data_IF_070360267419
#
_entry.id   IF_070360267419
#
_cell.length_a   1.000
_cell.length_b   1.000
_cell.length_c   1.000
_cell.angle_alpha   90.00
_cell.angle_beta   90.00
_cell.angle_gamma   90.00
#
_symmetry.space_group_name_H-M   'P 1'
#
loop_
_entity.id
_entity.type
_entity.pdbx_description
1 polymer ?
#
# COMPACT_ATOMS: atom_id res chain seq x y z
N UNK A 1 16.81 -20.00 -4.32
CA UNK A 1 16.24 -18.99 -3.66
C UNK A 1 16.47 -19.64 -2.48
N UNK A 2 17.22 -18.85 -1.45
CA UNK A 2 17.50 -19.42 -0.24
C UNK A 2 16.60 -18.20 0.41
N UNK A 3 15.79 -18.27 1.50
CA UNK A 3 15.02 -17.20 2.68
C UNK A 3 15.80 -17.37 3.34
N UNK A 4 16.59 -16.06 3.71
CA UNK A 4 17.02 -15.88 5.19
C UNK A 4 16.23 -15.20 6.27
N UNK A 5 15.62 -16.27 6.92
CA UNK A 5 14.70 -15.01 7.85
C UNK A 5 15.71 -14.76 9.04
N UNK A 6 16.92 -14.94 9.59
CA UNK A 6 17.84 -14.25 10.35
C UNK A 6 17.75 -13.19 9.81
N UNK A 7 18.49 -12.71 8.73
CA UNK A 7 18.66 -11.46 7.94
C UNK A 7 17.02 -10.69 8.09
N UNK A 8 16.05 -10.91 8.20
CA UNK A 8 15.00 -10.33 7.83
C UNK A 8 14.82 -9.98 9.68
N UNK A 9 15.15 -11.40 10.49
CA UNK A 9 14.75 -10.54 12.03
C UNK A 9 15.75 -9.59 12.73
N UNK A 10 17.06 -9.59 11.82
CA UNK A 10 17.82 -8.79 12.13
C UNK A 10 18.06 -6.98 12.05
N UNK A 11 16.51 -7.09 10.73
CA UNK A 11 16.51 -5.69 10.00
C UNK A 11 15.04 -5.36 10.62
N UNK A 12 14.33 -6.23 11.22
CA UNK A 12 13.26 -5.94 11.38
C UNK A 12 13.14 -5.81 12.81
N UNK A 13 13.65 -6.71 13.79
CA UNK A 13 13.97 -6.28 14.91
C UNK A 13 12.53 -6.74 15.99
N UNK A 14 11.56 -7.68 15.99
CA UNK A 14 10.77 -7.74 16.68
C UNK A 14 10.61 -7.45 17.56
N UNK A 15 11.74 -8.19 18.43
CA UNK A 15 11.85 -8.29 19.88
C UNK A 15 11.99 -7.11 20.40
N UNK A 16 12.31 -5.84 19.76
CA UNK A 16 12.69 -4.79 20.34
C UNK A 16 11.50 -3.74 20.29
N UNK A 17 10.00 -4.50 19.61
CA UNK A 17 8.48 -3.62 19.98
C UNK A 17 8.20 -4.48 20.86
N UNK A 18 8.12 -3.69 21.78
CA UNK A 18 7.22 -4.22 23.39
C UNK A 18 6.28 -2.91 23.67
N UNK A 19 5.92 -2.35 23.18
CA UNK A 19 4.75 -1.61 23.54
C UNK A 19 3.89 -1.01 21.81
N UNK A 20 2.75 -0.14 22.06
CA UNK A 20 2.41 0.44 21.06
C UNK A 20 3.31 1.52 20.24
N UNK A 21 2.73 1.40 19.33
CA UNK A 21 3.79 2.47 18.75
C UNK A 21 2.77 3.58 18.07
N UNK A 22 3.10 4.53 18.79
CA UNK A 22 2.51 5.51 18.20
C UNK A 22 2.20 6.56 16.42
N UNK A 23 1.29 6.86 15.74
CA UNK A 23 1.74 7.36 14.53
C UNK A 23 2.42 9.00 14.83
N UNK A 24 3.82 8.83 13.71
CA UNK A 24 3.80 10.10 14.08
C UNK A 24 3.34 11.84 13.55
N UNK A 25 3.44 12.87 14.03
CA UNK A 25 2.59 14.03 13.69
C UNK A 25 2.81 14.16 11.88
N UNK A 26 1.75 14.34 11.17
CA UNK A 26 1.97 14.61 9.44
C UNK A 26 2.88 15.60 9.02
N UNK A 27 3.81 16.41 10.38
CA UNK A 27 4.76 17.84 9.90
C UNK A 27 6.06 17.07 9.71
N UNK A 28 5.96 15.26 10.24
CA UNK A 28 6.83 14.68 9.79
C UNK A 28 6.67 13.65 8.73
N UNK A 29 5.62 13.75 7.99
CA UNK A 29 5.39 12.78 6.90
C UNK A 29 5.21 13.60 5.88
N UNK A 30 5.13 13.04 4.37
CA UNK A 30 5.64 13.75 3.00
C UNK A 30 4.07 13.39 2.69
N UNK A 31 3.43 15.25 2.75
CA UNK A 31 1.73 14.85 1.94
C UNK A 31 2.18 14.71 0.93
N UNK A 32 1.08 14.58 0.07
CA UNK A 32 0.68 14.85 -1.57
C UNK A 32 0.64 16.23 -1.64
N UNK A 33 -0.09 17.20 -0.97
CA UNK A 33 0.35 18.56 -0.88
C UNK A 33 2.04 19.22 -1.14
N UNK A 34 2.68 18.67 -0.58
CA UNK A 34 4.13 18.99 -0.31
C UNK A 34 5.05 18.73 -1.68
N UNK A 35 4.43 17.82 -2.73
CA UNK A 35 5.55 17.25 -3.93
C UNK A 35 4.31 17.50 -5.19
N UNK A 36 3.50 17.37 -4.97
CA UNK A 36 1.89 18.05 -6.35
C UNK A 36 2.11 18.51 -7.18
N UNK A 37 3.26 19.83 -7.19
CA UNK A 37 3.79 20.68 -8.02
C UNK A 37 5.12 20.06 -8.55
N UNK A 38 5.84 19.48 -7.69
CA UNK A 38 7.09 18.91 -8.48
C UNK A 38 7.07 17.73 -9.47
N UNK A 39 7.15 18.29 -11.13
CA UNK A 39 7.89 17.87 -11.84
C UNK A 39 6.73 15.90 -12.44
N UNK A 40 7.62 14.64 -12.36
CA UNK A 40 6.85 13.68 -12.44
C UNK A 40 7.05 12.65 -12.11
N UNK A 41 6.55 12.63 -11.14
CA UNK A 41 7.14 11.75 -9.86
C UNK A 41 6.76 10.03 -10.34
N UNK A 42 7.44 9.29 -9.71
CA UNK A 42 7.41 7.46 -10.22
C UNK A 42 6.91 7.37 -8.40
N UNK A 43 5.42 6.77 -8.15
CA UNK A 43 4.80 6.49 -7.33
C UNK A 43 4.00 4.71 -7.73
N UNK A 44 4.16 3.97 -6.32
CA UNK A 44 3.18 2.87 -6.65
C UNK A 44 2.12 3.20 -6.09
N UNK A 45 0.92 3.14 -6.34
CA UNK A 45 -0.43 3.41 -5.61
C UNK A 45 -0.80 2.06 -5.29
N UNK A 46 -1.09 2.69 -3.71
CA UNK A 46 -1.71 1.77 -2.96
C UNK A 46 -3.81 1.59 -3.23
N UNK A 47 -4.47 0.52 -2.68
CA UNK A 47 -5.70 0.32 -3.24
C UNK A 47 -6.53 1.17 -3.04
N UNK A 48 -6.80 1.79 -1.98
CA UNK A 48 -7.28 2.88 -1.72
C UNK A 48 -7.24 4.10 -2.40
N UNK A 49 -6.41 4.56 -3.22
CA UNK A 49 -6.48 5.31 -4.47
C UNK A 49 -7.05 5.30 -5.71
N UNK A 50 -7.12 4.07 -5.92
CA UNK A 50 -7.69 3.26 -7.43
C UNK A 50 -9.03 3.18 -6.81
N UNK A 51 -9.56 3.49 -5.46
CA UNK A 51 -10.90 3.14 -5.15
C UNK A 51 -12.03 4.17 -4.94
N UNK A 52 -11.26 5.52 -4.58
CA UNK A 52 -11.49 7.26 -4.38
C UNK A 52 -11.20 7.78 -5.83
N UNK A 53 -9.94 7.08 -6.50
CA UNK A 53 -10.05 7.92 -7.97
C UNK A 53 -11.37 7.67 -8.60
N UNK A 54 -11.98 6.24 -8.76
CA UNK A 54 -12.69 5.58 -9.73
C UNK A 54 -14.38 6.53 -9.12
N UNK A 55 -14.17 6.35 -7.84
CA UNK A 55 -15.24 7.15 -7.05
C UNK A 55 -15.41 9.04 -7.12
N UNK A 56 -14.41 9.64 -7.59
CA UNK A 56 -14.10 10.85 -8.26
C UNK A 56 -14.17 12.12 -6.55
N UNK A 57 -13.27 11.45 -5.36
CA UNK A 57 -13.16 11.72 -4.39
C UNK A 57 -11.89 11.90 -3.89
N UNK A 58 -10.97 11.74 -4.69
CA UNK A 58 -9.27 12.04 -4.54
C UNK A 58 -9.23 13.78 -4.19
N UNK A 59 -8.48 13.75 -3.20
CA UNK A 59 -8.23 15.55 -3.33
C UNK A 59 -7.23 15.76 -4.25
N UNK A 60 -7.57 17.06 -4.40
CA UNK A 60 -6.75 17.63 -5.81
C UNK A 60 -5.24 16.77 -5.57
N UNK A 61 -4.80 17.54 -4.48
CA UNK A 61 -3.27 16.99 -4.46
C UNK A 61 -2.69 15.94 -4.84
N UNK A 62 -3.35 14.80 -4.82
CA UNK A 62 -3.57 13.44 -5.28
C UNK A 62 -3.86 12.97 -6.18
N UNK A 63 -4.62 13.44 -6.52
CA UNK A 63 -5.33 13.76 -8.28
C UNK A 63 -4.46 14.35 -9.30
N UNK A 64 -3.70 15.07 -8.98
CA UNK A 64 -2.72 15.60 -9.65
C UNK A 64 -1.03 14.92 -10.00
N UNK A 65 -1.11 14.21 -8.93
CA UNK A 65 0.03 13.16 -8.77
C UNK A 65 -0.19 11.83 -9.42
N UNK A 66 -1.92 11.30 -9.24
CA UNK A 66 -2.38 10.55 -10.28
C UNK A 66 -2.60 10.70 -11.60
N UNK A 67 -2.78 11.59 -11.91
CA UNK A 67 -2.56 12.61 -13.48
C UNK A 67 -1.52 12.40 -14.11
N UNK A 68 -0.68 12.70 -13.56
CA UNK A 68 1.00 13.40 -13.80
C UNK A 68 2.09 12.29 -13.67
N UNK A 69 1.77 11.23 -12.68
CA UNK A 69 2.71 10.72 -11.99
C UNK A 69 3.09 9.57 -13.15
N UNK A 70 4.15 8.82 -13.31
CA UNK A 70 5.25 7.75 -13.39
C UNK A 70 4.28 6.34 -12.60
N UNK A 71 3.17 6.30 -13.00
CA UNK A 71 2.39 5.00 -12.12
C UNK A 71 3.05 3.63 -12.00
N UNK A 72 3.32 3.00 -10.92
CA UNK A 72 3.33 1.47 -10.53
C UNK A 72 2.46 0.97 -9.73
N UNK A 73 2.11 0.02 -10.22
CA UNK A 73 0.78 -0.53 -9.31
C UNK A 73 1.17 -2.08 -8.54
N UNK A 74 0.71 -2.46 -7.49
CA UNK A 74 1.24 -3.28 -7.03
C UNK A 74 0.29 -5.11 -7.40
N UNK A 75 0.64 -6.45 -7.44
CA UNK A 75 -0.30 -7.24 -7.60
C UNK A 75 -1.08 -7.60 -6.48
N UNK A 76 -0.76 -7.14 -5.35
CA UNK A 76 -1.12 -7.13 -4.31
C UNK A 76 -2.80 -5.72 -4.61
N UNK A 77 -3.12 -5.05 -4.73
CA UNK A 77 -3.63 -4.39 -5.41
C UNK A 77 -4.23 -4.51 -6.23
N UNK A 78 -4.20 -5.50 -7.05
CA UNK A 78 -5.20 -6.25 -8.22
C UNK A 78 -5.74 -7.21 -7.71
N UNK A 79 -5.42 -7.80 -6.35
CA UNK A 79 -5.86 -8.57 -5.68
C UNK A 79 -7.13 -8.57 -4.63
N UNK A 80 -6.74 -7.07 -4.03
CA UNK A 80 -7.88 -6.64 -3.14
C UNK A 80 -9.20 -6.40 -4.25
N UNK A 81 -8.47 -5.16 -5.42
CA UNK A 81 -10.13 -4.62 -6.22
C UNK A 81 -10.27 -5.87 -6.58
N UNK A 82 -9.66 -7.27 -7.08
CA UNK A 82 -10.13 -8.14 -7.87
C UNK A 82 -11.80 -9.27 -6.48
N UNK A 83 -10.76 -9.03 -5.24
CA UNK A 83 -11.61 -9.73 -4.11
C UNK A 83 -12.94 -8.53 -4.02
N UNK A 84 -12.92 -7.23 -4.22
CA UNK A 84 -13.72 -6.22 -4.02
C UNK A 84 -14.93 -6.40 -4.66
N UNK A 85 -14.65 -6.74 -6.27
CA UNK A 85 -15.47 -7.12 -7.38
C UNK A 85 -16.31 -8.01 -7.29
N UNK A 86 -15.65 -9.37 -6.51
CA UNK A 86 -16.68 -9.85 -6.43
C UNK A 86 -17.28 -10.46 -4.93
N UNK A 87 -17.23 -9.82 -3.90
CA UNK A 87 -17.90 -9.77 -2.78
C UNK A 87 -18.98 -8.46 -2.74
N UNK A 88 -19.01 -7.47 -3.93
CA UNK A 88 -19.85 -6.21 -4.39
C UNK A 88 -21.02 -7.32 -4.99
N UNK A 89 -22.31 -7.14 -4.98
CA UNK A 89 -23.88 -7.26 -4.46
C UNK A 89 -23.77 -7.23 -6.50
N UNK A 90 -24.46 -8.13 -7.01
CA UNK A 90 -24.61 -8.42 -8.24
C UNK A 90 -25.37 -8.39 -8.38
N UNK A 91 -26.50 -8.22 -7.35
CA UNK A 91 -28.35 -7.37 -8.03
C UNK A 91 -27.97 -6.06 -8.13
N UNK A 92 -27.49 -5.13 -7.72
CA UNK A 92 -27.38 -3.94 -7.93
C UNK A 92 -27.18 -3.34 -9.12
N UNK A 93 -28.18 -2.32 -9.99
CA UNK A 93 -28.24 -1.94 -11.09
C UNK A 93 -27.07 -1.81 -11.40
N UNK A 94 -25.87 -0.54 -10.64
CA UNK A 94 -25.18 -0.61 -10.85
C UNK A 94 -23.61 -1.97 -11.52
N UNK A 95 -23.90 -2.46 -10.90
CA UNK A 95 -22.85 -4.01 -10.59
C UNK A 95 -21.98 -3.98 -12.01
N UNK A 96 -22.56 -3.93 -13.09
CA UNK A 96 -21.71 -4.64 -14.51
C UNK A 96 -21.34 -2.84 -14.75
N UNK A 97 -21.38 -2.03 -14.44
CA UNK A 97 -20.42 -0.33 -14.38
C UNK A 97 -19.29 -0.97 -13.94
N UNK A 98 -19.17 -1.20 -12.48
CA UNK A 98 -18.30 -0.72 -11.32
C UNK A 98 -17.45 -1.82 -11.93
N UNK A 99 -17.44 -3.35 -11.82
CA UNK A 99 -16.97 -4.46 -12.57
C UNK A 99 -16.17 -4.31 -14.16
N UNK A 100 -17.15 -3.46 -14.81
CA UNK A 100 -16.06 -3.23 -16.06
C UNK A 100 -15.26 -2.26 -16.32
N UNK A 101 -15.79 -1.10 -15.14
CA UNK A 101 -14.52 -0.29 -15.01
C UNK A 101 -13.20 -0.88 -14.26
N UNK A 102 -13.45 -1.75 -13.33
CA UNK A 102 -12.11 -2.78 -12.89
C UNK A 102 -11.56 -3.08 -13.58
N UNK A 103 -12.07 -4.01 -14.50
CA UNK A 103 -11.85 -5.11 -15.47
C UNK A 103 -10.76 -4.06 -16.00
N UNK A 104 -11.68 -3.02 -17.07
CA UNK A 104 -10.95 -1.77 -17.46
C UNK A 104 -9.48 -1.68 -17.01
N UNK A 105 -9.72 -0.90 -15.82
CA UNK A 105 -8.14 -0.45 -15.27
C UNK A 105 -7.36 -1.62 -14.99
N UNK A 106 -7.36 -2.73 -14.78
CA UNK A 106 -6.39 -3.73 -14.48
C UNK A 106 -6.04 -4.17 -15.79
N UNK A 107 -6.79 -4.15 -16.70
CA UNK A 107 -5.85 -4.32 -18.29
C UNK A 107 -5.28 -3.38 -18.81
N UNK A 108 -5.35 -2.11 -18.40
CA UNK A 108 -4.70 -1.03 -19.07
C UNK A 108 -3.08 -1.12 -18.17
N UNK A 109 -3.18 -1.84 -17.08
CA UNK A 109 -1.85 -2.00 -16.09
C UNK A 109 -0.82 -2.13 -17.28
N UNK A 110 0.28 -1.85 -17.87
CA UNK A 110 1.42 -2.32 -18.28
C UNK A 110 1.98 -3.26 -17.23
N UNK A 111 2.42 -4.48 -17.92
CA UNK A 111 3.36 -5.91 -17.14
C UNK A 111 4.85 -5.40 -16.52
N UNK A 112 5.29 -4.30 -17.16
CA UNK A 112 5.99 -3.40 -16.67
C UNK A 112 6.20 -2.22 -15.55
N UNK A 113 4.98 -2.00 -15.17
CA UNK A 113 4.77 -1.43 -13.68
C UNK A 113 4.26 -2.57 -13.36
N UNK A 114 4.03 -3.56 -13.08
CA UNK A 114 3.07 -4.24 -12.44
C UNK A 114 4.05 -5.13 -10.89
N UNK A 115 4.11 -4.69 -10.31
CA UNK A 115 5.29 -5.28 -9.09
C UNK A 115 4.80 -6.11 -8.24
N UNK A 116 5.07 -7.56 -8.64
CA UNK A 116 4.93 -8.44 -7.91
C UNK A 116 5.54 -8.86 -6.23
N UNK A 117 5.19 -8.88 -5.08
CA UNK A 117 6.29 -9.03 -4.09
C UNK A 117 6.75 -11.03 -4.42
N UNK A 118 8.13 -10.37 -4.14
CA UNK A 118 9.03 -11.97 -4.11
C UNK A 118 8.85 -12.63 -2.39
N UNK A 119 9.25 -13.69 -2.78
CA UNK A 119 9.91 -14.50 -1.37
C UNK A 119 10.68 -13.99 -0.50
N UNK A 120 11.39 -12.35 -0.39
CA UNK A 120 11.97 -11.04 0.73
C UNK A 120 11.21 -10.52 0.89
N UNK A 121 9.91 -10.14 0.26
CA UNK A 121 8.93 -8.95 0.85
C UNK A 121 8.04 -9.94 1.05
N UNK A 122 7.60 -11.10 0.65
CA UNK A 122 6.59 -11.84 1.72
C UNK A 122 7.05 -11.93 3.12
N UNK A 123 8.31 -12.56 3.58
CA UNK A 123 8.99 -12.75 4.41
C UNK A 123 9.41 -11.65 5.56
N UNK A 124 9.58 -10.24 4.81
CA UNK A 124 9.95 -9.40 5.76
C UNK A 124 8.45 -8.71 6.42
N UNK A 125 7.37 -8.64 4.96
CA UNK A 125 6.09 -8.21 5.25
C UNK A 125 5.24 -8.73 6.70
N UNK A 126 5.51 -10.33 6.42
CA UNK A 126 5.10 -11.41 7.54
C UNK A 126 5.97 -10.80 8.96
N UNK A 127 7.00 -10.41 9.04
CA UNK A 127 7.37 -10.01 10.12
C UNK A 127 7.26 -8.54 10.72
N UNK A 128 6.38 -7.37 9.99
CA UNK A 128 6.34 -6.32 9.87
C UNK A 128 4.69 -6.42 10.36
N UNK A 129 3.81 -7.43 9.59
CA UNK A 129 3.10 -7.46 9.89
C UNK A 129 2.37 -8.51 11.17
N UNK A 130 3.31 -8.84 11.89
CA UNK A 130 2.94 -9.84 12.61
C UNK A 130 3.18 -9.11 13.88
N UNK A 131 4.64 -8.41 13.89
CA UNK A 131 5.38 -7.47 15.02
C UNK A 131 3.52 -6.30 15.13
N UNK A 132 3.33 -5.67 14.29
CA UNK A 132 2.41 -4.61 14.61
C UNK A 132 0.56 -5.31 14.88
N UNK A 133 0.42 -6.75 14.85
CA UNK A 133 -0.51 -7.33 14.96
C UNK A 133 -0.30 -7.62 16.80
N UNK A 134 0.54 -7.70 17.36
CA UNK A 134 0.91 -7.87 18.57
C UNK A 134 0.98 -6.59 19.07
N UNK A 135 1.58 -5.50 18.55
CA UNK A 135 1.78 -4.54 19.28
C UNK A 135 0.81 -3.62 19.42
N UNK A 136 -0.02 -3.64 18.50
CA UNK A 136 -1.49 -2.46 18.12
C UNK A 136 -2.58 -3.68 18.56
N UNK A 137 -2.68 -4.87 19.05
CA UNK A 137 -3.55 -5.40 19.68
C UNK A 137 -4.54 -5.63 18.23
N UNK A 138 -4.74 -6.04 17.34
CA UNK A 138 -4.76 -5.90 15.90
C UNK A 138 -6.14 -7.12 16.24
N UNK A 139 -7.49 -6.88 15.44
CA UNK A 139 -8.38 -7.92 15.30
C UNK A 139 -8.01 -9.11 14.26
N UNK A 140 -8.89 -9.71 14.34
CA UNK A 140 -8.53 -10.86 13.04
C UNK A 140 -8.43 -10.34 11.69
N UNK A 141 -9.54 -9.46 11.70
CA UNK A 141 -9.40 -8.92 10.11
C UNK A 141 -8.31 -7.96 9.63
N UNK A 142 -8.14 -7.01 10.85
CA UNK A 142 -6.99 -6.10 10.87
C UNK A 142 -5.96 -6.62 10.30
N UNK A 143 -5.41 -8.31 10.80
CA UNK A 143 -4.29 -8.60 10.93
C UNK A 143 -3.70 -9.08 8.83
N UNK A 144 -4.80 -9.49 8.07
CA UNK A 144 -4.53 -9.33 6.98
C UNK A 144 -4.65 -8.14 5.83
N UNK A 145 -5.29 -7.23 6.24
CA UNK A 145 -5.03 -5.94 6.05
C UNK A 145 -4.13 -5.55 6.09
N UNK A 146 -3.26 -5.54 7.52
CA UNK A 146 -2.22 -4.87 8.08
C UNK A 146 -1.01 -6.06 7.11
N UNK A 147 -1.10 -7.33 6.86
CA UNK A 147 -0.26 -7.77 5.80
C UNK A 147 0.10 -7.46 4.34
N UNK A 148 -1.34 -7.17 3.86
CA UNK A 148 -1.35 -6.28 2.56
C UNK A 148 -0.63 -5.00 3.01
N UNK A 149 -0.74 -4.45 3.51
CA UNK A 149 -0.42 -3.01 3.78
C UNK A 149 1.26 -3.07 3.64
N UNK A 150 1.50 -3.84 4.37
CA UNK A 150 2.84 -4.49 4.35
C UNK A 150 3.51 -4.70 3.04
N UNK A 151 2.76 -5.84 2.53
CA UNK A 151 3.42 -5.99 0.97
C UNK A 151 3.57 -5.14 0.20
N UNK A 152 2.30 -4.11 0.28
CA UNK A 152 2.49 -3.26 -0.50
C UNK A 152 3.55 -2.10 -0.70
N UNK A 153 3.46 -1.93 0.67
CA UNK A 153 4.65 -0.83 1.16
C UNK A 153 6.03 -1.50 1.10
N UNK A 154 6.57 -2.68 0.99
CA UNK A 154 8.10 -3.25 1.03
C UNK A 154 7.94 -3.69 -0.79
N UNK A 155 7.11 -3.75 -1.40
CA UNK A 155 7.18 -4.35 -2.88
C UNK A 155 7.49 -2.65 -3.19
N UNK A 156 7.29 -1.56 -2.68
CA UNK A 156 7.17 -0.33 -3.22
C UNK A 156 8.83 0.19 -2.63
N UNK A 157 8.98 -0.40 -1.92
CA UNK A 157 10.33 0.23 -0.98
C UNK A 157 11.37 -0.77 -1.94
N UNK A 158 11.39 -1.98 -2.24
CA UNK A 158 12.73 -2.70 -3.24
C UNK A 158 12.50 -1.98 -4.34
N UNK A 159 11.71 -1.46 -4.87
CA UNK A 159 11.43 -0.89 -6.28
C UNK A 159 12.16 0.55 -5.92
N UNK A 160 12.49 1.01 -5.03
CA UNK A 160 12.76 2.94 -4.52
C UNK A 160 11.89 3.49 -5.11
N UNK A 161 10.20 2.92 -4.57
CA UNK A 161 9.38 3.96 -4.99
C UNK A 161 8.31 4.33 -3.79
N UNK A 162 8.01 5.68 -3.59
CA UNK A 162 6.74 6.01 -2.42
C UNK A 162 5.95 5.51 -2.87
N UNK A 163 4.95 4.81 -1.56
CA UNK A 163 3.39 4.76 -1.85
C UNK A 163 2.65 5.56 -1.70
N UNK A 164 1.74 6.31 -2.48
CA UNK A 164 1.00 6.98 -2.04
C UNK A 164 -0.58 6.26 -2.02
N UNK A 165 -0.91 6.58 -0.34
CA UNK A 165 -1.93 6.07 0.22
C UNK A 165 -2.53 7.05 0.87
N UNK A 166 -4.00 6.91 1.30
CA UNK A 166 -5.11 8.06 2.52
C UNK A 166 -5.01 7.30 3.89
N UNK A 167 -4.14 5.91 3.98
CA UNK A 167 -3.83 5.55 5.11
C UNK A 167 -2.82 5.57 6.28
N UNK A 168 -2.79 7.09 6.22
CA UNK A 168 -1.15 7.58 6.94
C UNK A 168 -1.02 6.73 8.48
N UNK A 169 -1.74 6.63 8.65
CA UNK A 169 -1.30 6.28 10.06
C UNK A 169 -0.72 4.61 10.42
N UNK A 170 -1.50 3.94 9.53
CA UNK A 170 -0.97 2.27 9.16
C UNK A 170 0.46 2.19 8.63
N UNK A 171 0.43 3.54 7.12
CA UNK A 171 1.78 2.95 7.09
C UNK A 171 3.06 3.84 7.45
N UNK A 172 2.66 4.80 8.46
CA UNK A 172 3.48 5.34 9.04
C UNK A 172 4.01 4.34 10.24
N UNK A 173 3.12 3.84 10.47
CA UNK A 173 3.36 2.20 11.84
C UNK A 173 4.14 1.22 10.92
N UNK A 174 3.62 1.00 9.50
CA UNK A 174 4.96 0.07 9.18
C UNK A 174 6.37 0.67 8.16
N UNK A 175 5.95 1.68 8.05
CA UNK A 175 7.68 2.64 8.30
C UNK A 175 8.77 2.68 9.14
N UNK A 176 8.59 2.90 10.53
CA UNK A 176 8.93 2.60 11.66
C UNK A 176 9.41 1.16 12.19
N UNK A 177 9.01 0.54 11.37
CA UNK A 177 9.49 -1.20 11.73
C UNK A 177 10.69 -1.46 10.36
N UNK A 178 9.88 -0.84 9.04
CA UNK A 178 10.52 -0.63 7.73
C UNK A 178 11.10 0.80 7.41
N UNK A 179 11.71 1.30 7.80
CA UNK A 179 12.46 2.68 7.65
C UNK A 179 12.97 3.10 6.18
N UNK A 180 12.90 1.85 5.88
CA UNK A 180 13.85 1.87 4.28
C UNK A 180 12.83 2.42 2.86
N UNK A 181 11.42 1.88 3.49
CA UNK A 181 10.68 2.20 2.01
C UNK A 181 10.25 3.86 2.82
N UNK A 182 9.38 3.98 1.70
CA UNK A 182 8.72 5.36 1.78
C UNK A 182 6.89 5.45 1.31
N UNK A 183 6.65 6.72 1.97
CA UNK A 183 5.21 6.57 1.86
C UNK A 183 5.07 8.08 1.39
N UNK A 184 3.78 8.62 0.58
CA UNK A 184 2.94 9.88 0.85
C UNK A 184 1.74 9.90 1.28
N UNK A 185 1.36 10.82 2.01
CA UNK A 185 -0.46 10.54 2.77
C UNK A 185 -1.04 11.57 1.82
N UNK A 186 -2.40 11.55 1.97
CA UNK A 186 -3.57 12.71 1.41
C UNK A 186 -4.48 12.39 2.01
#
# INVERSE_FOLDING_TARGET
MTIDLRQHLRRVKPDKYLSQLAPRGSDALIAAADIAGEGRAAILLDTNVYIRDAAGTLPAAAAALVDRGLLFHCAVCVGELSTGVANADPSRADWKMMRDHYAGLVASIPPTRLLTPDAEVWTEAGLVAGTLARTQTYQRHQRKEALNDALIFLTAAKAGLPVLTANRDEFDLIQQLAPHGRFIHF
#
